data_IF_644222500038
#
_entry.id   IF_644222500038
#
_cell.length_a   1.000
_cell.length_b   1.000
_cell.length_c   1.000
_cell.angle_alpha   90.00
_cell.angle_beta   90.00
_cell.angle_gamma   90.00
#
_symmetry.space_group_name_H-M   'P 1'
#
loop_
_entity.id
_entity.type
_entity.pdbx_description
1 polymer ?
#
# COMPACT_ATOMS: atom_id res chain seq x y z
N UNK A 1 8.53 28.56 -7.12
CA UNK A 1 8.27 28.44 -5.64
C UNK A 1 7.97 26.53 -5.95
N UNK A 2 8.01 26.32 -4.72
CA UNK A 2 8.31 24.69 -4.19
C UNK A 2 9.60 24.20 -3.40
N UNK A 3 9.92 24.22 -2.59
CA UNK A 3 10.77 23.76 -1.60
C UNK A 3 9.95 23.51 -0.01
N UNK A 4 8.97 23.52 0.39
CA UNK A 4 8.21 24.10 1.20
C UNK A 4 8.45 23.73 2.51
N UNK A 5 8.33 21.69 2.47
CA UNK A 5 8.34 20.66 3.03
C UNK A 5 9.77 20.57 4.16
N UNK A 6 10.98 21.05 3.11
CA UNK A 6 12.01 20.81 4.38
C UNK A 6 12.47 22.03 4.88
N UNK A 7 12.56 23.31 3.91
CA UNK A 7 12.56 24.42 4.60
C UNK A 7 11.87 24.73 6.26
N UNK A 8 10.68 24.85 6.22
CA UNK A 8 9.85 24.69 7.34
C UNK A 8 10.76 24.31 8.51
N UNK A 9 10.90 22.99 8.27
CA UNK A 9 11.27 21.98 9.49
C UNK A 9 12.35 22.44 9.96
N UNK A 10 13.67 22.70 9.40
CA UNK A 10 15.15 23.38 9.54
C UNK A 10 14.04 24.12 10.79
N UNK A 11 13.74 25.76 10.25
CA UNK A 11 13.54 26.68 11.20
C UNK A 11 13.02 26.61 12.65
N UNK A 12 12.40 25.63 12.77
CA UNK A 12 11.46 24.80 13.77
C UNK A 12 12.87 24.30 14.83
N UNK A 13 13.63 23.75 14.63
CA UNK A 13 14.52 23.10 15.42
C UNK A 13 15.48 24.42 15.96
N UNK A 14 15.55 24.54 17.66
CA UNK A 14 15.95 25.46 18.67
C UNK A 14 17.77 25.13 18.33
N UNK A 15 18.36 26.20 18.52
CA UNK A 15 20.32 26.10 18.25
C UNK A 15 20.48 25.23 19.43
N UNK A 16 20.87 24.14 18.74
CA UNK A 16 21.68 23.11 20.06
C UNK A 16 20.51 21.84 20.17
N UNK A 17 19.86 21.47 19.67
CA UNK A 17 18.87 20.27 18.93
C UNK A 17 19.24 19.58 18.19
N UNK A 18 19.50 18.12 18.61
CA UNK A 18 19.61 17.18 17.93
C UNK A 18 18.34 16.40 16.78
N UNK A 19 18.36 16.42 15.68
CA UNK A 19 17.54 15.77 14.92
C UNK A 19 17.96 14.70 14.03
N UNK A 20 16.88 13.77 15.00
CA UNK A 20 17.12 12.09 14.07
C UNK A 20 16.09 12.14 13.16
N UNK A 21 16.61 11.33 11.64
CA UNK A 21 15.68 11.13 10.63
C UNK A 21 15.94 9.79 10.19
N UNK A 22 14.28 9.13 10.46
CA UNK A 22 14.25 8.03 10.32
C UNK A 22 14.15 7.60 9.26
N UNK A 23 13.63 6.30 8.51
CA UNK A 23 13.09 5.91 7.64
C UNK A 23 13.09 4.09 7.02
N UNK A 24 12.55 3.79 6.80
CA UNK A 24 12.34 2.23 6.28
C UNK A 24 13.09 2.41 5.53
N UNK A 25 14.18 1.05 4.70
CA UNK A 25 14.85 0.47 4.04
C UNK A 25 13.89 -0.50 2.70
N UNK A 26 14.09 0.00 1.62
CA UNK A 26 13.46 -0.41 0.50
C UNK A 26 12.02 0.15 0.28
N UNK A 27 11.56 0.90 0.93
CA UNK A 27 10.44 1.32 1.15
C UNK A 27 9.54 2.36 -0.68
N UNK A 28 8.69 2.39 -0.96
CA UNK A 28 8.38 3.14 -2.12
C UNK A 28 8.71 4.51 -1.86
N UNK A 29 9.31 4.75 -3.21
CA UNK A 29 9.55 6.26 -3.07
C UNK A 29 8.50 7.03 -3.06
N UNK A 30 9.10 8.20 -2.04
CA UNK A 30 8.18 9.16 -2.05
C UNK A 30 7.34 9.80 -2.86
N UNK A 31 5.92 9.84 -3.06
CA UNK A 31 4.93 10.98 -3.76
C UNK A 31 5.52 11.66 -3.81
N UNK A 32 6.38 12.35 -4.52
CA UNK A 32 6.47 13.89 -4.66
C UNK A 32 8.31 14.15 -5.44
N UNK A 33 8.11 15.49 -5.74
CA UNK A 33 10.21 16.02 -6.19
C UNK A 33 10.48 15.42 -4.80
N UNK A 34 11.56 15.25 -5.41
CA UNK A 34 13.12 14.86 -4.69
C UNK A 34 13.23 13.84 -3.46
N UNK A 35 14.53 13.21 -3.53
CA UNK A 35 15.08 11.95 -2.58
C UNK A 35 15.58 12.20 -1.12
N UNK A 36 15.06 13.39 -0.60
CA UNK A 36 16.24 14.29 -0.13
C UNK A 36 16.96 13.42 1.37
N UNK A 37 16.08 12.03 1.68
CA UNK A 37 16.88 11.36 2.81
C UNK A 37 18.06 10.11 1.74
N UNK A 38 17.55 9.65 0.87
CA UNK A 38 18.33 9.12 0.11
C UNK A 38 19.57 10.08 -0.85
N UNK A 39 19.55 11.17 -0.61
CA UNK A 39 20.39 12.21 -0.90
C UNK A 39 21.45 12.69 -0.28
N UNK A 40 20.63 12.90 1.14
CA UNK A 40 21.70 13.14 2.32
C UNK A 40 22.35 11.43 2.76
N UNK A 41 22.19 10.54 2.24
CA UNK A 41 22.76 9.14 2.53
C UNK A 41 24.17 9.00 1.89
N UNK A 42 23.41 9.17 0.26
CA UNK A 42 24.44 9.48 -0.79
C UNK A 42 25.36 11.08 -0.20
N UNK A 43 24.81 11.64 0.17
CA UNK A 43 26.03 12.79 0.48
C UNK A 43 27.02 12.78 1.22
N UNK A 44 27.00 11.85 2.53
CA UNK A 44 27.83 10.94 3.49
C UNK A 44 28.31 12.59 4.28
N UNK A 45 27.41 13.40 4.39
CA UNK A 45 27.46 14.60 5.31
C UNK A 45 27.04 14.54 6.36
N UNK A 46 26.52 13.78 7.34
CA UNK A 46 25.66 13.44 7.59
C UNK A 46 25.81 11.97 8.33
N UNK A 47 25.96 11.85 9.88
CA UNK A 47 26.25 9.99 10.30
C UNK A 47 24.74 9.39 10.01
N UNK A 48 25.21 8.49 9.46
CA UNK A 48 23.79 7.13 9.14
C UNK A 48 23.85 6.14 9.81
N UNK A 49 23.04 5.54 10.91
CA UNK A 49 23.70 4.18 11.23
C UNK A 49 22.21 3.42 10.80
N UNK A 50 22.58 2.38 10.16
CA UNK A 50 21.58 1.22 9.51
C UNK A 50 21.36 0.20 11.08
N UNK A 51 20.07 0.43 11.62
CA UNK A 51 19.77 -0.42 12.65
C UNK A 51 20.17 -1.91 11.81
N UNK A 52 20.14 -2.70 12.55
CA UNK A 52 20.27 -4.51 11.99
C UNK A 52 19.24 -4.60 12.70
N UNK A 53 18.07 -4.69 12.30
CA UNK A 53 16.61 -5.64 12.63
C UNK A 53 16.83 -7.04 11.83
N UNK A 54 16.57 -8.11 12.53
CA UNK A 54 16.56 -9.73 12.34
C UNK A 54 15.26 -9.23 10.72
N UNK A 55 15.67 -9.53 9.87
CA UNK A 55 14.50 -9.29 8.23
C UNK A 55 13.12 -10.50 8.40
N UNK A 56 12.02 -9.46 8.44
CA UNK A 56 10.90 -10.30 8.91
C UNK A 56 10.47 -11.26 8.30
N UNK A 57 10.51 -12.44 9.26
CA UNK A 57 9.91 -13.98 8.66
C UNK A 57 8.77 -14.31 8.28
N UNK A 58 8.35 -15.08 7.60
CA UNK A 58 7.08 -15.61 7.10
C UNK A 58 6.60 -15.43 6.03
N UNK A 59 5.59 -15.79 5.81
CA UNK A 59 5.10 -15.83 4.37
C UNK A 59 4.96 -14.29 3.43
N UNK A 60 4.37 -13.70 4.31
CA UNK A 60 4.31 -11.90 3.76
C UNK A 60 5.48 -11.41 3.89
N UNK A 61 6.87 -11.83 4.20
CA UNK A 61 8.40 -11.58 4.33
C UNK A 61 8.93 -11.98 2.89
N UNK A 62 8.37 -13.43 2.71
CA UNK A 62 9.13 -14.33 1.49
C UNK A 62 8.34 -13.47 0.19
N UNK A 63 6.82 -13.42 0.33
CA UNK A 63 6.32 -12.82 -0.88
C UNK A 63 7.23 -11.44 -1.18
N UNK A 64 7.07 -10.42 -0.27
CA UNK A 64 8.07 -8.87 -0.14
C UNK A 64 9.34 -9.22 -0.59
N UNK A 65 10.14 -10.10 -0.22
CA UNK A 65 11.41 -10.37 -0.95
C UNK A 65 11.82 -10.55 -2.33
N UNK A 66 10.62 -11.71 -2.90
CA UNK A 66 10.11 -12.00 -4.54
C UNK A 66 9.83 -11.08 -5.07
N UNK A 67 8.64 -10.03 -4.53
CA UNK A 67 8.55 -8.95 -5.72
C UNK A 67 9.35 -7.63 -5.50
N UNK A 68 10.34 -7.49 -4.60
CA UNK A 68 11.72 -6.49 -4.56
C UNK A 68 12.20 -7.40 -5.69
N UNK A 69 12.34 -7.96 -5.54
CA UNK A 69 13.30 -9.28 -6.50
C UNK A 69 12.48 -8.91 -8.26
N UNK A 70 11.50 -8.74 -8.14
CA UNK A 70 10.81 -8.63 -9.23
C UNK A 70 9.85 -9.96 -9.83
N UNK A 71 9.72 -10.69 -9.29
CA UNK A 71 8.93 -12.10 -9.05
C UNK A 71 7.89 -11.84 -8.25
N UNK A 72 6.72 -12.85 -8.62
CA UNK A 72 5.62 -13.01 -8.16
C UNK A 72 5.12 -14.28 -8.07
N UNK A 73 6.11 -15.19 -6.91
CA UNK A 73 6.26 -17.01 -7.20
C UNK A 73 4.95 -16.91 -5.70
N UNK A 74 4.13 -18.29 -5.92
CA UNK A 74 3.19 -18.41 -4.95
C UNK A 74 4.05 -18.78 -3.69
N UNK A 75 3.91 -18.34 -2.39
CA UNK A 75 4.49 -18.67 -1.34
C UNK A 75 3.70 -19.73 -0.43
N UNK A 76 4.50 -20.64 0.31
CA UNK A 76 3.96 -21.51 1.69
C UNK A 76 2.75 -20.94 2.13
N UNK A 77 2.16 -20.60 2.49
CA UNK A 77 1.14 -19.86 3.25
C UNK A 77 0.00 -20.77 3.72
N UNK A 78 0.16 -21.84 5.18
CA UNK A 78 -0.70 -22.73 5.14
C UNK A 78 -1.68 -21.91 6.13
N UNK A 79 -1.63 -20.65 6.94
CA UNK A 79 -2.54 -19.67 7.22
C UNK A 79 -3.23 -18.88 6.71
N UNK A 80 -2.88 -19.03 5.61
CA UNK A 80 -3.80 -18.47 4.17
C UNK A 80 -3.36 -16.73 4.01
N UNK A 81 -2.42 -16.25 4.78
CA UNK A 81 -1.62 -14.88 5.33
C UNK A 81 -1.43 -14.24 3.57
N UNK A 82 -1.11 -15.40 3.00
CA UNK A 82 -0.65 -15.02 1.54
C UNK A 82 -1.68 -15.83 0.06
N UNK A 83 -1.85 -15.04 -0.35
CA UNK A 83 -2.83 -16.07 -1.32
C UNK A 83 -2.95 -15.48 -2.82
N UNK A 84 -2.02 -15.99 -3.76
CA UNK A 84 -1.85 -15.29 -5.13
C UNK A 84 -2.99 -15.62 -6.26
N UNK A 85 -3.67 -15.05 -6.55
CA UNK A 85 -4.89 -14.93 -7.48
C UNK A 85 -4.88 -15.14 -8.95
N UNK A 86 -4.38 -16.11 -10.15
CA UNK A 86 -3.95 -15.91 -11.16
C UNK A 86 -5.25 -15.35 -11.77
N UNK A 87 -5.13 -13.92 -12.85
CA UNK A 87 -6.24 -13.62 -13.85
C UNK A 87 -5.68 -13.40 -15.10
N UNK A 88 -6.32 -13.50 -15.92
CA UNK A 88 -6.21 -13.47 -17.70
C UNK A 88 -6.04 -12.63 -18.27
N UNK A 89 -6.98 -11.57 -17.55
CA UNK A 89 -7.46 -10.13 -17.89
C UNK A 89 -8.20 -9.24 -17.03
N UNK A 90 -7.62 -7.69 -17.45
CA UNK A 90 -8.83 -7.12 -15.67
C UNK A 90 -9.53 -6.96 -15.55
N UNK A 91 -10.69 -7.79 -16.31
CA UNK A 91 -11.91 -7.60 -16.40
C UNK A 91 -12.25 -8.87 -15.01
N UNK A 92 -11.45 -10.57 -15.37
CA UNK A 92 -11.09 -11.11 -14.54
C UNK A 92 -11.01 -11.31 -13.12
N UNK A 93 -9.75 -9.68 -13.15
CA UNK A 93 -9.09 -9.35 -12.19
C UNK A 93 -9.65 -9.14 -11.19
N UNK A 94 -10.71 -7.85 -11.33
CA UNK A 94 -11.95 -6.95 -11.03
C UNK A 94 -13.07 -7.98 -10.82
N UNK A 95 -13.78 -8.81 -11.02
CA UNK A 95 -14.57 -10.00 -10.73
C UNK A 95 -13.91 -10.74 -9.56
N UNK A 96 -13.08 -11.61 -9.70
CA UNK A 96 -12.11 -12.11 -8.89
C UNK A 96 -11.68 -11.10 -7.14
N UNK A 97 -11.76 -10.05 -7.38
CA UNK A 97 -11.48 -9.40 -6.51
C UNK A 97 -12.79 -9.28 -5.69
N UNK A 98 -14.07 -8.87 -6.47
CA UNK A 98 -15.15 -8.93 -5.87
C UNK A 98 -15.82 -10.32 -4.85
N UNK A 99 -15.52 -11.28 -6.02
CA UNK A 99 -15.88 -12.50 -4.93
C UNK A 99 -14.85 -12.81 -4.00
N UNK A 100 -13.69 -12.81 -3.73
CA UNK A 100 -13.06 -12.21 -2.60
C UNK A 100 -13.13 -11.47 -1.56
N UNK A 101 -13.72 -10.39 -2.00
CA UNK A 101 -13.85 -9.20 -0.80
C UNK A 101 -15.40 -9.51 -0.20
N UNK A 102 -16.45 -9.94 -0.99
CA UNK A 102 -17.88 -9.83 -0.56
C UNK A 102 -17.97 -11.37 -0.04
N UNK A 103 -17.23 -12.59 -0.40
CA UNK A 103 -17.41 -13.91 -0.01
C UNK A 103 -16.32 -14.48 0.66
N UNK A 104 -15.15 -14.74 -0.47
CA UNK A 104 -14.15 -15.75 0.24
C UNK A 104 -13.41 -15.03 1.08
N UNK A 105 -13.08 -14.02 1.33
CA UNK A 105 -12.21 -13.81 2.39
C UNK A 105 -12.85 -13.51 3.98
N UNK A 106 -14.22 -13.14 4.05
CA UNK A 106 -15.04 -12.80 5.30
C UNK A 106 -14.79 -14.36 5.73
N UNK A 107 -15.80 -15.20 4.81
CA UNK A 107 -15.80 -16.83 4.93
C UNK A 107 -14.72 -17.35 5.61
N UNK A 108 -13.56 -17.44 5.10
CA UNK A 108 -12.05 -17.61 5.29
C UNK A 108 -11.85 -17.61 6.94
N UNK A 109 -11.40 -16.44 7.02
CA UNK A 109 -10.77 -15.79 7.97
C UNK A 109 -11.64 -15.26 9.02
N UNK A 110 -12.97 -15.10 9.23
CA UNK A 110 -14.27 -15.02 9.91
C UNK A 110 -14.59 -13.43 10.76
N UNK A 111 -14.02 -12.84 9.27
CA UNK A 111 -13.86 -11.14 9.88
C UNK A 111 -14.82 -10.60 8.53
N UNK A 112 -15.64 -9.56 9.39
CA UNK A 112 -16.94 -8.64 8.49
C UNK A 112 -16.14 -8.00 7.32
N UNK A 113 -17.06 -7.83 5.89
CA UNK A 113 -16.54 -7.40 5.15
C UNK A 113 -15.98 -6.47 5.20
N UNK A 114 -16.57 -5.06 5.99
CA UNK A 114 -16.03 -3.87 6.46
C UNK A 114 -14.74 -3.70 6.91
N UNK A 115 -13.96 -4.64 7.64
CA UNK A 115 -12.73 -5.09 7.66
C UNK A 115 -12.01 -5.20 6.29
N UNK A 116 -11.97 -5.82 5.53
CA UNK A 116 -11.56 -5.53 4.35
C UNK A 116 -11.41 -4.24 3.55
N UNK A 117 -9.50 -4.65 3.29
CA UNK A 117 -9.25 -3.16 2.61
C UNK A 117 -8.78 -4.14 0.93
N UNK A 118 -9.01 -3.24 -0.45
CA UNK A 118 -8.66 -3.40 -0.88
C UNK A 118 -7.59 -1.83 -1.62
N UNK A 119 -6.71 -2.42 -2.51
CA UNK A 119 -5.52 -1.49 -2.45
C UNK A 119 -5.37 -1.58 -3.89
N UNK A 120 -4.87 -0.61 -4.85
CA UNK A 120 -4.65 -0.80 -6.44
C UNK A 120 -3.03 -0.68 -6.47
N UNK A 121 -2.17 -1.07 -7.82
CA UNK A 121 -1.06 -0.33 -7.73
C UNK A 121 -1.50 0.71 -8.74
N UNK A 122 -2.43 1.42 -9.43
CA UNK A 122 -3.26 2.55 -10.37
C UNK A 122 -4.66 2.57 -9.88
N UNK A 123 -4.29 4.13 -9.94
CA UNK A 123 -5.75 4.81 -9.76
C UNK A 123 -6.50 5.09 -10.81
N UNK A 124 -6.51 4.97 -11.94
CA UNK A 124 -7.04 4.19 -13.22
C UNK A 124 -6.20 2.60 -14.18
N UNK A 125 -7.40 3.08 -15.12
CA UNK A 125 -7.21 1.64 -16.08
C UNK A 125 -8.49 0.44 -15.56
N UNK A 126 -8.71 -0.24 -16.42
CA UNK A 126 -9.84 -1.70 -16.39
C UNK A 126 -10.23 -2.46 -15.11
N UNK A 127 -8.35 -2.52 -14.33
CA UNK A 127 -8.05 -3.16 -12.85
C UNK A 127 -7.64 -2.22 -11.95
N UNK A 128 -7.85 -0.62 -11.95
CA UNK A 128 -7.43 -0.07 -11.27
C UNK A 128 -8.60 0.59 -9.86
N UNK A 129 -8.22 1.40 -9.27
CA UNK A 129 -9.07 1.78 -8.12
C UNK A 129 -10.59 1.98 -8.53
N UNK A 130 -10.50 3.27 -9.56
CA UNK A 130 -11.76 3.35 -9.55
C UNK A 130 -12.61 1.97 -10.05
N UNK A 131 -12.41 1.36 -11.00
CA UNK A 131 -13.03 0.29 -11.44
C UNK A 131 -13.45 -0.76 -10.51
N UNK A 132 -12.19 -1.05 -9.61
CA UNK A 132 -12.75 -1.95 -8.42
C UNK A 132 -13.90 -1.16 -7.45
N UNK A 133 -13.41 0.01 -6.89
CA UNK A 133 -14.30 0.64 -6.33
C UNK A 133 -15.89 0.56 -7.11
N UNK A 134 -16.02 1.31 -7.95
CA UNK A 134 -17.65 0.73 -8.69
C UNK A 134 -18.09 -0.45 -8.67
N UNK A 135 -17.34 -1.38 -9.34
CA UNK A 135 -17.59 -3.14 -8.89
C UNK A 135 -18.08 -3.19 -7.60
N UNK A 136 -17.29 -2.76 -6.54
CA UNK A 136 -17.75 -3.21 -5.54
C UNK A 136 -18.83 -2.41 -4.24
N UNK A 137 -19.26 -1.23 -5.18
CA UNK A 137 -19.97 -0.18 -4.81
C UNK A 137 -21.61 -0.96 -5.48
N UNK A 138 -21.31 -1.32 -6.47
CA UNK A 138 -22.39 -2.28 -7.16
C UNK A 138 -22.76 -3.15 -6.65
N UNK A 139 -21.88 -3.92 -6.06
CA UNK A 139 -22.59 -5.17 -5.04
C UNK A 139 -22.79 -5.30 -3.14
N UNK A 140 -22.16 -4.18 -2.84
CA UNK A 140 -21.82 -3.93 -1.65
C UNK A 140 -23.59 -2.83 -1.54
N UNK A 141 -23.22 -2.15 -2.08
CA UNK A 141 -24.66 -0.67 -1.43
C UNK A 141 -25.37 -0.36 -3.25
N UNK A 142 -26.39 -1.38 -2.87
CA UNK A 142 -27.37 -1.34 -4.63
C UNK A 142 -28.57 -0.72 -3.61
N UNK A 143 -28.10 0.85 -4.61
CA UNK A 143 -29.44 1.75 -4.18
C UNK A 143 -28.85 2.69 -4.78
N UNK A 144 -30.28 3.80 -5.06
CA UNK A 144 -30.27 5.49 -6.18
C UNK A 144 -28.98 6.03 -5.22
N UNK A 145 -28.19 5.96 -4.01
CA UNK A 145 -27.03 7.00 -3.31
C UNK A 145 -25.73 6.99 -4.85
N UNK A 146 -26.29 6.91 -5.78
CA UNK A 146 -25.36 6.78 -7.11
C UNK A 146 -24.25 8.00 -7.33
N UNK A 147 -25.01 9.15 -6.41
CA UNK A 147 -24.14 10.52 -6.62
C UNK A 147 -24.09 10.90 -5.09
N UNK A 148 -22.64 11.07 -5.65
CA UNK A 148 -21.85 12.30 -4.80
C UNK A 148 -20.37 11.66 -4.05
N UNK A 149 -19.95 10.52 -4.22
CA UNK A 149 -18.80 9.85 -4.37
C UNK A 149 -18.22 10.15 -2.93
N UNK A 150 -18.99 10.16 -2.00
CA UNK A 150 -18.44 9.59 -0.65
C UNK A 150 -19.86 8.78 0.24
N UNK A 151 -19.79 7.77 0.76
CA UNK A 151 -20.07 6.92 1.63
C UNK A 151 -19.28 7.02 2.92
N UNK A 152 -19.81 7.28 4.02
CA UNK A 152 -18.55 7.55 5.19
C UNK A 152 -18.00 6.09 6.26
N UNK A 153 -18.81 4.98 5.11
CA UNK A 153 -18.65 3.72 5.66
C UNK A 153 -17.15 2.92 5.05
N UNK A 154 -17.23 3.88 3.42
CA UNK A 154 -16.29 3.23 2.96
C UNK A 154 -14.79 3.72 2.94
N UNK A 155 -13.79 2.75 3.27
CA UNK A 155 -12.33 3.60 3.30
C UNK A 155 -11.86 3.18 1.79
N UNK A 156 -11.00 4.45 1.55
CA UNK A 156 -10.40 4.91 0.34
C UNK A 156 -9.62 3.26 -0.16
N UNK A 157 -10.15 3.02 -1.70
CA UNK A 157 -9.08 2.21 -1.99
C UNK A 157 -7.66 3.09 -2.59
N UNK A 158 -7.09 3.22 -2.10
CA UNK A 158 -5.76 3.49 -2.21
C UNK A 158 -4.87 3.04 -3.68
#
# INVERSE_FOLDING_TARGET
>A
REGGLWRGRREACPEGAHLVLCAERGAAPRAGPGRALDDLEAAETVPVVTRDAAPPAGPLAALTGAVRGGDLAAVDAPGREVVIVPAADPGEAVHRAVQLVTDSIPRALGIPVEDVQVVATAAGGPAGAGALNAALKARLNPGPGAFGGMDPSLRHIS
#
